data_IF_198378533396
#
_entry.id   IF_198378533396
#
_cell.length_a   1.000
_cell.length_b   1.000
_cell.length_c   1.000
_cell.angle_alpha   90.00
_cell.angle_beta   90.00
_cell.angle_gamma   90.00
#
_symmetry.space_group_name_H-M   'P 1'
#
loop_
_entity.id
_entity.type
_entity.pdbx_description
1 polymer ?
#
# COMPACT_ATOMS: atom_id res chain seq x y z
N UNK A 1 -20.33 6.73 -8.37
CA UNK A 1 -18.92 7.13 -8.25
C UNK A 1 -18.54 6.93 -6.71
N UNK A 2 -17.96 5.84 -6.67
CA UNK A 2 -17.23 5.29 -5.28
C UNK A 2 -16.55 6.23 -5.04
N UNK A 3 -16.67 6.80 -3.55
CA UNK A 3 -16.57 8.07 -3.28
C UNK A 3 -14.74 7.39 -3.57
N UNK A 4 -14.24 8.39 -3.59
CA UNK A 4 -12.81 8.29 -3.70
C UNK A 4 -11.49 8.05 -2.35
N UNK A 5 -12.36 8.03 -0.98
CA UNK A 5 -11.88 8.30 0.12
C UNK A 5 -11.79 7.27 1.26
N UNK A 6 -10.90 6.00 0.68
CA UNK A 6 -10.71 5.54 1.74
C UNK A 6 -9.22 6.13 2.56
N UNK A 7 -7.93 5.65 1.78
CA UNK A 7 -6.63 5.91 2.26
C UNK A 7 -6.21 7.34 1.84
N UNK A 8 -6.85 8.00 0.79
CA UNK A 8 -6.80 9.64 0.94
C UNK A 8 -7.03 10.60 2.02
N UNK A 9 -7.63 9.72 3.02
CA UNK A 9 -8.17 10.58 4.39
C UNK A 9 -7.08 10.52 5.09
N UNK A 10 -5.65 10.31 4.60
CA UNK A 10 -4.89 9.82 6.06
C UNK A 10 -3.45 10.47 5.03
N UNK A 11 -2.83 11.30 6.12
CA UNK A 11 -1.54 12.19 5.57
C UNK A 11 -0.93 11.05 5.04
N UNK A 12 -0.66 10.03 5.28
CA UNK A 12 0.11 8.82 4.38
C UNK A 12 -0.53 8.50 3.09
N UNK A 13 -1.62 8.45 2.88
CA UNK A 13 -1.97 7.86 1.84
C UNK A 13 -2.03 9.28 0.91
N UNK A 14 -2.37 10.64 1.53
CA UNK A 14 -1.63 11.33 0.48
C UNK A 14 -0.05 11.87 -0.16
N UNK A 15 0.85 11.39 0.79
CA UNK A 15 1.74 11.72 0.37
C UNK A 15 2.50 10.77 -0.49
N UNK A 16 1.77 9.62 -0.67
CA UNK A 16 1.73 8.25 -1.21
C UNK A 16 1.60 9.02 -2.80
N UNK A 17 -0.13 9.40 -2.68
CA UNK A 17 -0.48 10.08 -4.35
C UNK A 17 0.00 10.94 -4.54
N UNK A 18 0.94 11.91 -3.86
CA UNK A 18 1.62 12.82 -4.57
C UNK A 18 3.28 12.58 -4.72
N UNK A 19 3.48 11.80 -4.04
CA UNK A 19 4.75 10.92 -4.47
C UNK A 19 4.81 10.37 -5.91
N UNK A 20 3.64 9.46 -6.21
CA UNK A 20 3.47 9.13 -7.41
C UNK A 20 2.64 9.84 -8.38
N UNK A 21 2.70 11.33 -8.27
CA UNK A 21 2.32 11.96 -9.35
C UNK A 21 0.80 12.20 -9.46
N UNK A 22 0.34 12.18 -8.26
CA UNK A 22 -1.28 11.76 -8.21
C UNK A 22 -1.65 10.64 -8.33
N UNK A 23 -1.27 9.55 -8.63
CA UNK A 23 -1.51 8.26 -9.01
C UNK A 23 -1.57 7.39 -7.79
N UNK A 24 -2.45 7.53 -6.70
CA UNK A 24 -2.71 6.44 -5.22
C UNK A 24 -2.52 4.74 -5.54
N UNK A 25 -2.95 4.33 -7.11
CA UNK A 25 -2.92 3.52 -7.35
C UNK A 25 -1.65 2.67 -7.74
N UNK A 26 -0.72 3.35 -7.61
CA UNK A 26 0.78 2.90 -7.92
C UNK A 26 1.72 2.65 -6.39
N UNK A 27 0.67 2.55 -5.24
CA UNK A 27 0.88 2.03 -3.67
C UNK A 27 2.64 3.08 -3.22
N UNK A 28 3.03 1.90 -2.79
CA UNK A 28 4.18 2.51 -1.56
C UNK A 28 4.38 1.01 -1.02
N UNK A 29 5.61 0.68 -0.62
CA UNK A 29 6.14 -0.37 0.36
C UNK A 29 6.58 0.09 1.48
N UNK A 30 6.73 -0.54 2.18
CA UNK A 30 7.37 -0.59 3.99
C UNK A 30 8.51 -1.54 3.95
N UNK A 31 9.62 -0.74 4.06
CA UNK A 31 10.76 -1.56 4.38
C UNK A 31 11.70 -1.65 5.75
N UNK A 32 12.32 -2.53 5.88
CA UNK A 32 12.53 -2.33 7.45
C UNK A 32 13.93 -1.77 7.48
N UNK A 33 14.74 -0.81 8.16
CA UNK A 33 15.38 0.07 7.94
C UNK A 33 17.04 -0.51 7.62
N UNK A 34 17.26 -1.81 8.91
CA UNK A 34 17.91 -2.64 8.90
C UNK A 34 18.29 -3.62 7.53
N UNK A 35 17.31 -3.92 7.12
CA UNK A 35 17.40 -4.76 5.95
C UNK A 35 18.28 -4.24 4.57
N UNK A 36 18.33 -2.67 4.88
CA UNK A 36 18.68 -1.78 3.76
C UNK A 36 20.32 -1.73 4.08
N UNK A 37 20.57 -2.41 5.15
CA UNK A 37 21.94 -2.33 5.31
C UNK A 37 22.41 -1.17 6.27
N UNK A 38 21.50 -0.73 6.99
CA UNK A 38 21.68 0.77 8.17
C UNK A 38 21.46 0.00 9.28
N UNK A 39 22.13 0.61 10.14
CA UNK A 39 22.78 0.00 11.85
C UNK A 39 21.67 0.93 12.63
N UNK A 40 22.25 2.52 12.41
CA UNK A 40 21.18 3.01 13.16
C UNK A 40 20.97 4.49 12.49
N UNK A 41 19.66 4.77 13.00
CA UNK A 41 18.83 6.19 12.39
C UNK A 41 19.07 7.23 13.62
N UNK A 42 20.14 8.81 13.30
CA UNK A 42 19.69 9.73 14.08
C UNK A 42 18.49 10.43 13.92
N UNK A 43 17.91 10.86 15.06
CA UNK A 43 16.75 11.94 14.93
C UNK A 43 16.84 13.33 15.53
N UNK A 44 18.08 13.94 14.42
CA UNK A 44 18.54 15.58 14.76
C UNK A 44 17.44 16.29 14.27
N UNK A 45 16.05 16.00 14.24
CA UNK A 45 14.91 16.87 14.45
C UNK A 45 14.15 16.80 15.80
N UNK A 46 14.65 16.33 16.66
CA UNK A 46 14.50 15.98 18.49
C UNK A 46 15.58 16.52 19.25
N UNK A 47 15.29 17.33 20.38
CA UNK A 47 16.19 17.86 21.16
C UNK A 47 17.14 16.47 21.45
N UNK A 48 18.79 16.96 21.67
CA UNK A 48 19.73 16.03 21.47
C UNK A 48 20.03 15.14 20.74
N UNK A 49 19.26 14.95 19.52
CA UNK A 49 19.77 14.24 18.37
C UNK A 49 19.84 12.76 18.82
N UNK A 50 18.50 11.82 19.55
CA UNK A 50 18.51 10.80 19.79
C UNK A 50 19.05 9.62 18.54
N UNK A 51 19.45 8.49 18.84
CA UNK A 51 19.58 7.60 17.82
C UNK A 51 19.19 6.58 18.23
N UNK A 52 18.49 5.99 17.26
CA UNK A 52 17.33 4.52 17.01
C UNK A 52 17.99 3.63 16.28
N UNK A 53 18.02 2.42 16.97
CA UNK A 53 18.74 1.14 16.22
C UNK A 53 17.36 0.82 15.10
N UNK A 54 18.30 0.15 13.81
CA UNK A 54 17.47 0.39 12.36
C UNK A 54 16.28 -0.62 12.69
N UNK A 55 16.24 -1.04 13.15
CA UNK A 55 15.28 -2.72 13.34
C UNK A 55 13.81 -1.82 13.98
N UNK A 56 14.22 -1.04 14.84
CA UNK A 56 12.76 -0.37 15.01
C UNK A 56 12.10 0.69 13.84
N UNK A 57 12.96 0.79 13.09
CA UNK A 57 13.16 1.84 11.94
C UNK A 57 12.15 1.22 10.43
N UNK A 58 11.08 1.75 10.45
CA UNK A 58 10.39 1.49 8.99
C UNK A 58 10.10 2.58 8.24
N UNK A 59 10.64 2.39 6.94
CA UNK A 59 10.63 3.11 5.69
C UNK A 59 9.60 2.93 4.58
N UNK A 60 8.35 3.67 4.67
CA UNK A 60 7.39 3.76 3.70
C UNK A 60 7.70 4.45 2.31
N UNK A 61 8.07 3.84 1.20
CA UNK A 61 8.74 4.46 0.07
C UNK A 61 7.16 4.18 -1.14
N UNK A 62 6.81 5.35 -1.58
CA UNK A 62 6.10 5.24 -2.99
C UNK A 62 6.37 4.46 -4.03
N UNK A 63 5.67 3.99 -4.89
CA UNK A 63 5.73 3.45 -6.09
C UNK A 63 6.92 3.97 -6.91
N UNK A 64 6.05 5.15 -7.53
CA UNK A 64 6.53 6.06 -8.82
C UNK A 64 7.92 7.06 -8.29
N UNK A 65 8.76 6.66 -9.33
CA UNK A 65 9.85 8.41 -9.08
C UNK A 65 9.37 9.12 -9.97
N UNK A 66 9.67 10.56 -9.17
CA UNK A 66 9.09 11.53 -9.94
C UNK A 66 7.99 11.96 -10.62
N UNK A 67 7.16 11.24 -10.76
CA UNK A 67 6.02 11.33 -11.63
C UNK A 67 6.01 10.98 -13.05
N UNK A 68 7.03 10.18 -13.53
CA UNK A 68 7.37 8.86 -14.72
C UNK A 68 6.90 8.12 -14.08
N UNK A 69 5.46 7.30 -14.63
CA UNK A 69 4.80 6.30 -14.98
C UNK A 69 5.87 5.06 -14.43
N UNK A 70 6.68 4.83 -14.63
CA UNK A 70 7.94 3.41 -14.26
C UNK A 70 7.98 3.76 -12.68
N UNK A 71 7.00 2.65 -12.46
CA UNK A 71 7.01 2.06 -11.02
C UNK A 71 7.91 1.21 -10.46
N UNK A 72 9.05 1.84 -9.90
CA UNK A 72 10.49 1.53 -9.41
C UNK A 72 11.22 1.08 -8.07
N UNK A 73 10.12 0.73 -7.10
CA UNK A 73 10.17 0.93 -5.61
C UNK A 73 11.90 0.48 -5.68
N UNK A 74 12.17 -0.70 -6.59
CA UNK A 74 13.70 -1.01 -6.16
C UNK A 74 14.57 -0.26 -6.49
N UNK A 75 14.79 1.01 -7.36
CA UNK A 75 15.10 1.47 -8.02
C UNK A 75 16.14 3.07 -7.14
N UNK A 76 15.05 3.10 -5.79
CA UNK A 76 15.40 4.21 -4.76
C UNK A 76 16.80 4.33 -4.44
N UNK A 77 17.61 5.17 -4.21
CA UNK A 77 18.70 5.14 -3.32
C UNK A 77 18.77 6.43 -2.63
N UNK A 78 19.12 5.92 -1.22
CA UNK A 78 18.87 6.61 -0.32
C UNK A 78 17.48 7.28 0.44
N UNK A 79 17.37 7.55 1.64
CA UNK A 79 16.52 8.07 2.89
C UNK A 79 15.26 9.01 1.94
N UNK A 80 15.71 9.88 1.07
CA UNK A 80 15.09 11.35 0.41
C UNK A 80 13.31 11.09 0.39
N UNK A 81 13.17 9.91 0.01
CA UNK A 81 11.92 9.65 -1.21
C UNK A 81 10.70 9.22 0.29
N UNK A 82 11.60 8.69 1.21
CA UNK A 82 10.71 7.62 1.96
C UNK A 82 9.89 8.83 3.35
N UNK A 83 8.95 7.93 3.78
CA UNK A 83 8.43 8.52 5.46
C UNK A 83 9.04 7.39 6.18
N UNK A 84 9.78 7.92 6.99
CA UNK A 84 10.64 7.23 8.14
C UNK A 84 9.35 7.24 9.71
N UNK A 85 9.40 5.93 10.09
CA UNK A 85 8.38 5.44 10.90
C UNK A 85 8.98 5.21 12.15
N UNK A 86 9.06 5.61 13.33
CA UNK A 86 9.61 5.43 14.46
C UNK A 86 8.90 5.51 15.95
N UNK A 87 8.48 3.83 16.69
CA UNK A 87 7.77 4.22 18.06
C UNK A 87 8.40 4.92 18.63
N UNK A 88 7.79 5.69 19.27
CA UNK A 88 8.82 6.87 20.56
C UNK A 88 9.45 5.82 21.39
N UNK A 89 8.60 4.70 21.88
CA UNK A 89 9.67 3.61 23.28
C UNK A 89 11.28 3.16 22.58
N UNK A 90 11.31 3.36 20.93
CA UNK A 90 12.72 3.11 20.59
C UNK A 90 13.78 4.66 20.78
N UNK A 91 12.70 5.11 21.22
CA UNK A 91 13.69 6.42 21.18
C UNK A 91 13.92 6.38 22.86
N UNK A 92 15.04 6.29 23.08
CA UNK A 92 16.20 6.41 24.32
C UNK A 92 15.89 7.74 25.11
N UNK A 93 15.24 8.14 25.57
CA UNK A 93 15.22 9.75 26.12
C UNK A 93 14.01 9.84 26.77
N UNK A 94 14.17 10.66 28.18
CA UNK A 94 13.06 11.10 29.09
C UNK A 94 11.96 11.70 28.57
N UNK A 95 12.01 12.56 27.13
CA UNK A 95 10.73 13.09 26.44
C UNK A 95 11.39 13.41 25.48
N UNK A 96 10.27 13.19 24.28
CA UNK A 96 10.46 13.71 22.68
C UNK A 96 10.29 14.80 22.74
N UNK A 97 11.42 15.87 22.02
CA UNK A 97 10.79 17.56 22.05
C UNK A 97 11.18 17.94 20.61
N UNK A 98 10.37 17.80 19.42
CA UNK A 98 10.59 18.19 18.21
C UNK A 98 11.31 19.76 18.18
N UNK A 99 12.49 19.20 17.11
CA UNK A 99 13.11 21.20 16.86
C UNK A 99 12.48 21.36 16.15
N UNK A 100 12.35 22.92 15.65
CA UNK A 100 11.53 23.38 14.68
C UNK A 100 10.56 23.60 14.17
N UNK A 101 9.69 23.67 13.41
CA UNK A 101 8.30 23.14 12.86
C UNK A 101 8.01 21.43 13.42
N UNK A 102 6.89 21.29 13.74
CA UNK A 102 6.24 20.10 13.98
C UNK A 102 4.39 20.08 14.61
N UNK A 103 4.03 19.17 13.78
CA UNK A 103 2.09 18.98 13.91
C UNK A 103 2.21 17.58 15.12
N UNK A 104 1.22 17.62 15.27
CA UNK A 104 0.60 16.57 16.52
C UNK A 104 -0.67 16.06 15.74
N UNK A 105 -0.93 15.04 15.31
CA UNK A 105 -2.07 14.34 15.31
C UNK A 105 -2.59 12.58 15.41
N UNK A 106 -4.04 12.38 15.49
CA UNK A 106 -4.49 11.07 15.64
C UNK A 106 -3.49 10.38 14.69
N UNK A 107 -3.78 9.08 15.35
CA UNK A 107 -2.81 7.73 14.71
C UNK A 107 -3.56 7.83 12.88
N UNK A 108 -5.47 7.91 13.53
CA UNK A 108 -6.18 7.19 12.46
C UNK A 108 -5.90 8.40 11.45
N UNK A 109 -5.54 9.37 11.46
CA UNK A 109 -5.47 10.54 10.78
C UNK A 109 -4.13 10.62 9.91
N UNK A 110 -3.03 9.77 9.87
CA UNK A 110 -1.55 9.27 9.65
C UNK A 110 -2.26 8.05 8.67
N UNK A 111 -2.13 7.19 9.57
CA UNK A 111 -1.95 5.77 8.88
C UNK A 111 -3.38 5.56 8.84
N UNK A 112 -3.68 4.77 7.37
CA UNK A 112 -4.89 4.03 7.33
C UNK A 112 -5.69 2.69 7.97
N UNK A 113 -6.44 2.65 7.55
CA UNK A 113 -6.93 1.18 8.36
C UNK A 113 -6.58 0.26 7.61
N UNK A 114 -6.09 -1.12 8.25
CA UNK A 114 -6.10 -2.08 6.87
C UNK A 114 -6.90 -3.08 6.32
N UNK A 115 -8.52 -2.36 6.61
CA UNK A 115 -9.78 -3.14 6.53
C UNK A 115 -9.80 -1.82 4.84
N UNK A 116 -9.84 -3.08 3.61
CA UNK A 116 -10.14 -2.62 2.11
C UNK A 116 -11.72 -2.46 2.28
N UNK A 117 -12.67 -2.95 2.72
CA UNK A 117 -13.80 -2.84 3.11
C UNK A 117 -13.90 -1.54 4.25
N UNK A 118 -15.23 -0.49 4.14
CA UNK A 118 -15.69 0.08 4.82
C UNK A 118 -15.76 -0.29 5.72
N UNK A 119 -15.22 -0.39 7.38
CA UNK A 119 -15.94 -1.17 8.43
C UNK A 119 -17.44 0.03 8.67
N UNK A 120 -18.61 -0.98 8.34
CA UNK A 120 -19.71 -0.44 8.61
C UNK A 120 -20.12 -1.11 10.20
N UNK A 121 -19.92 -0.60 11.45
CA UNK A 121 -20.03 -0.85 12.30
C UNK A 121 -19.34 0.09 13.50
N UNK A 122 -19.85 0.45 14.88
CA UNK A 122 -19.11 1.37 15.96
C UNK A 122 -18.27 0.25 16.85
N UNK A 123 -17.21 -0.93 16.16
CA UNK A 123 -16.66 -2.00 17.08
C UNK A 123 -15.20 -1.98 16.74
N UNK A 124 -15.04 -1.82 15.36
CA UNK A 124 -13.65 -2.57 14.88
C UNK A 124 -12.84 -1.15 15.07
N UNK A 125 -12.46 -0.55 16.27
CA UNK A 125 -10.85 0.19 16.24
C UNK A 125 -10.02 -0.24 15.15
N UNK A 126 -9.79 0.32 13.37
CA UNK A 126 -8.90 -0.01 12.56
C UNK A 126 -7.29 0.32 13.16
N UNK A 127 -6.93 -0.40 13.71
CA UNK A 127 -5.54 -0.62 14.37
C UNK A 127 -4.82 -0.15 13.18
N UNK A 128 -3.43 0.73 13.34
CA UNK A 128 -2.65 0.78 12.07
C UNK A 128 -1.91 -0.36 12.27
N UNK A 129 -1.98 -1.03 11.08
CA UNK A 129 -1.74 -2.48 11.14
C UNK A 129 -0.40 -2.82 11.13
N UNK A 130 0.27 -4.09 12.06
CA UNK A 130 1.35 -4.52 12.14
C UNK A 130 2.32 -4.72 10.68
N UNK A 131 1.33 -4.18 9.37
CA UNK A 131 2.23 -4.15 8.39
C UNK A 131 3.04 -2.59 8.37
N UNK A 132 2.77 -1.54 8.46
CA UNK A 132 3.69 -0.44 8.95
C UNK A 132 4.28 -0.29 9.35
N UNK A 133 5.04 -0.93 10.18
CA UNK A 133 6.36 -1.23 11.12
C UNK A 133 7.21 -2.10 10.85
N UNK A 134 8.37 -1.74 11.48
CA UNK A 134 9.93 -2.79 11.18
C UNK A 134 9.26 -4.21 11.91
N UNK A 135 9.81 -5.25 11.29
CA UNK A 135 9.87 -6.66 12.08
C UNK A 135 10.82 -7.21 12.31
N UNK A 136 12.25 -6.61 11.91
CA UNK A 136 13.18 -7.07 12.21
C UNK A 136 13.34 -8.20 11.49
N UNK A 137 14.64 -8.58 11.13
CA UNK A 137 15.01 -9.38 9.93
C UNK A 137 15.00 -11.43 10.63
N UNK A 138 14.43 -11.26 11.83
CA UNK A 138 14.62 -12.71 12.11
C UNK A 138 13.66 -12.54 13.27
N UNK A 139 12.57 -12.09 13.39
CA UNK A 139 11.44 -12.07 14.52
C UNK A 139 10.35 -12.86 14.38
N UNK A 140 10.48 -14.03 16.00
CA UNK A 140 9.65 -14.36 16.09
C UNK A 140 8.29 -13.98 16.52
N UNK A 141 7.39 -14.61 16.51
CA UNK A 141 5.99 -14.60 16.90
C UNK A 141 5.70 -12.97 18.19
N UNK A 142 6.34 -13.45 18.96
CA UNK A 142 5.86 -12.29 20.28
C UNK A 142 7.09 -11.52 19.60
N UNK A 143 8.40 -11.36 19.58
CA UNK A 143 8.52 -9.86 19.51
C UNK A 143 8.18 -9.13 18.25
N UNK A 144 7.00 -10.06 17.20
CA UNK A 144 6.27 -9.04 16.18
C UNK A 144 4.98 -8.38 17.34
N UNK A 145 4.32 -9.30 18.33
CA UNK A 145 3.51 -8.79 19.04
C UNK A 145 3.68 -8.00 19.99
N UNK A 146 5.35 -7.45 20.46
CA UNK A 146 5.86 -6.55 21.16
C UNK A 146 6.12 -5.50 20.20
N UNK A 147 6.71 -5.34 19.01
CA UNK A 147 6.30 -4.24 18.05
C UNK A 147 5.01 -3.94 17.84
N UNK A 148 4.22 -4.60 17.47
CA UNK A 148 2.74 -4.25 17.67
C UNK A 148 2.27 -3.16 18.73
N UNK A 149 1.83 -4.00 20.18
CA UNK A 149 1.73 -3.63 21.58
C UNK A 149 2.44 -2.08 21.68
N UNK A 150 3.81 -1.87 21.29
CA UNK A 150 4.22 -0.43 21.07
C UNK A 150 3.42 0.41 20.64
N UNK A 151 2.87 0.29 19.24
CA UNK A 151 2.38 1.55 18.35
C UNK A 151 1.00 1.24 19.15
N UNK A 152 0.37 0.31 19.50
CA UNK A 152 -1.29 0.13 19.81
C UNK A 152 -1.24 1.13 21.38
N UNK A 153 0.58 1.35 21.71
CA UNK A 153 -0.06 2.64 23.22
C UNK A 153 0.37 3.57 22.25
N UNK A 154 0.49 4.16 21.56
CA UNK A 154 1.34 5.18 20.68
C UNK A 154 -0.55 5.93 20.93
N UNK A 155 -0.53 7.05 21.34
CA UNK A 155 -1.99 7.68 21.77
C UNK A 155 -1.43 9.34 20.52
N UNK A 156 -0.55 9.61 19.95
CA UNK A 156 -0.41 10.56 19.11
C UNK A 156 0.79 10.34 17.89
N UNK A 157 0.47 10.92 17.39
CA UNK A 157 1.82 10.90 15.74
C UNK A 157 2.09 12.48 15.93
N UNK A 158 3.47 12.31 16.23
CA UNK A 158 4.28 14.22 16.08
C UNK A 158 5.24 13.75 14.82
N UNK A 159 4.93 14.72 13.55
CA UNK A 159 5.51 15.15 12.41
C UNK A 159 6.42 16.54 12.54
N UNK A 160 7.61 16.16 12.96
CA UNK A 160 9.02 17.47 12.61
C UNK A 160 9.06 16.95 11.03
N UNK A 161 8.36 18.44 10.66
CA UNK A 161 8.36 18.94 9.34
C UNK A 161 9.31 19.63 8.71
N UNK A 162 10.07 19.88 9.89
CA UNK A 162 11.59 20.79 9.67
C UNK A 162 11.26 22.12 8.72
N UNK A 163 12.04 22.38 8.41
CA UNK A 163 11.94 24.05 6.98
C UNK A 163 10.82 23.67 6.16
N UNK A 164 10.26 22.47 6.24
CA UNK A 164 9.18 22.34 4.88
C UNK A 164 7.84 22.24 5.28
N UNK A 165 7.00 22.59 4.48
CA UNK A 165 5.67 23.35 5.16
C UNK A 165 4.71 21.69 5.22
N UNK A 166 3.72 21.17 6.10
CA UNK A 166 2.79 20.43 5.88
C UNK A 166 2.20 20.14 4.73
N UNK A 167 2.00 21.34 4.05
CA UNK A 167 1.04 21.05 2.65
C UNK A 167 2.00 20.29 2.22
N UNK A 168 3.11 20.87 1.83
CA UNK A 168 4.13 20.27 0.99
C UNK A 168 4.73 18.96 1.08
N UNK A 169 4.32 18.47 1.91
CA UNK A 169 4.47 16.96 2.91
C UNK A 169 3.59 16.48 2.23
N UNK A 170 2.59 16.53 2.49
CA UNK A 170 1.08 15.79 2.44
C UNK A 170 0.15 16.00 1.76
N UNK A 171 0.12 17.50 0.71
CA UNK A 171 -0.33 17.62 -0.08
C UNK A 171 -1.92 18.42 -0.09
N UNK A 172 -2.10 18.88 1.37
CA UNK A 172 -3.47 19.47 2.18
C UNK A 172 -3.11 19.73 3.52
N UNK A 173 -3.64 20.87 3.98
CA UNK A 173 -3.88 21.93 5.13
C UNK A 173 -3.90 20.82 6.05
N UNK A 174 -2.97 21.19 6.88
CA UNK A 174 -3.12 20.71 8.82
C UNK A 174 -4.62 20.49 9.01
N UNK A 175 -5.47 21.22 9.11
CA UNK A 175 -7.10 21.50 8.74
C UNK A 175 -7.87 19.78 8.63
N UNK A 176 -7.20 19.49 7.45
CA UNK A 176 -8.15 18.27 7.17
C UNK A 176 -7.30 17.10 8.10
N UNK A 177 -6.71 16.89 8.82
CA UNK A 177 -6.26 15.37 9.71
C UNK A 177 -6.79 15.59 11.22
N UNK A 178 -7.28 17.27 11.32
CA UNK A 178 -6.90 16.99 13.06
C UNK A 178 -5.62 17.87 13.61
N UNK A 179 -4.78 18.21 12.71
CA UNK A 179 -3.08 18.61 12.97
C UNK A 179 -3.05 19.97 13.84
N UNK A 180 -2.81 19.69 15.01
CA UNK A 180 -2.07 21.00 15.42
C UNK A 180 -0.66 21.03 15.03
N UNK A 181 -0.35 22.47 15.52
CA UNK A 181 1.07 22.80 15.67
C UNK A 181 1.29 22.48 17.16
N UNK A 182 2.55 22.23 17.32
CA UNK A 182 3.49 21.70 18.24
C UNK A 182 3.96 23.32 18.82
N UNK A 183 3.82 23.25 20.10
CA UNK A 183 4.02 24.26 20.89
C UNK A 183 5.54 24.31 21.20
N UNK A 184 6.25 25.58 21.15
CA UNK A 184 7.58 25.59 21.75
C UNK A 184 8.02 25.20 22.87
N UNK A 185 9.12 23.98 22.26
CA UNK A 185 10.10 23.54 23.84
C UNK A 185 8.19 22.18 24.18
N UNK A 186 7.68 22.17 23.83
CA UNK A 186 6.64 21.03 24.31
C UNK A 186 7.07 19.56 24.28
N UNK A 187 6.88 18.97 25.10
CA UNK A 187 7.70 17.51 25.14
C UNK A 187 6.54 16.28 25.39
N UNK A 188 6.99 15.48 24.87
CA UNK A 188 5.84 13.90 24.28
C UNK A 188 6.79 13.24 25.14
N UNK A 189 5.77 11.93 25.69
CA UNK A 189 6.53 10.71 26.72
C UNK A 189 6.30 9.97 25.72
N UNK A 190 7.84 9.11 25.39
CA UNK A 190 8.25 8.33 24.41
C UNK A 190 7.19 7.50 24.47
N UNK A 191 7.12 6.22 25.01
CA UNK A 191 5.91 5.82 25.13
C UNK A 191 4.64 5.82 24.73
N UNK A 192 4.07 6.95 23.99
CA UNK A 192 2.80 7.79 24.08
C UNK A 192 2.74 8.10 22.10
N UNK A 193 3.56 7.79 22.14
CA UNK A 193 3.98 8.78 20.60
C UNK A 193 4.54 7.47 19.18
N UNK A 194 4.28 7.69 18.41
CA UNK A 194 4.34 8.30 17.29
C UNK A 194 5.38 8.73 16.36
N UNK A 195 6.16 8.84 16.07
CA UNK A 195 7.46 10.06 15.41
C UNK A 195 6.95 9.40 13.73
N UNK A 196 6.19 10.18 12.58
CA UNK A 196 6.89 10.16 11.43
C UNK A 196 7.19 11.47 10.72
N UNK A 197 8.49 11.30 9.82
CA UNK A 197 9.38 12.19 9.48
C UNK A 197 9.16 11.91 7.74
N UNK A 198 9.75 12.80 6.95
CA UNK A 198 10.35 12.96 5.46
C UNK A 198 11.30 12.62 5.75
N UNK A 199 12.03 11.53 4.69
CA UNK A 199 13.43 11.13 4.89
C UNK A 199 14.65 12.17 4.65
N UNK A 200 14.22 13.09 3.39
CA UNK A 200 15.02 14.12 3.45
C UNK A 200 15.01 15.27 4.47
N UNK A 201 14.30 15.07 5.46
CA UNK A 201 14.33 15.79 6.54
C UNK A 201 15.59 15.16 7.54
N UNK A 202 15.22 13.68 7.77
CA UNK A 202 16.67 12.88 8.20
C UNK A 202 17.56 13.14 7.87
N UNK A 203 18.14 13.33 6.05
CA UNK A 203 19.26 13.36 5.92
C UNK A 203 20.07 14.93 6.12
N UNK A 204 19.11 15.87 5.76
CA UNK A 204 19.62 17.04 6.36
C UNK A 204 19.33 17.57 7.47
N UNK A 205 19.09 16.60 8.52
CA UNK A 205 19.42 17.26 10.17
C UNK A 205 20.13 15.88 10.45
N UNK A 206 21.21 15.32 10.02
CA UNK A 206 22.05 14.55 10.24
C UNK A 206 23.17 15.23 10.81
N UNK A 207 23.13 14.60 12.65
CA UNK A 207 24.17 15.03 13.53
C UNK A 207 25.40 14.97 12.58
N UNK A 208 26.91 16.22 13.17
CA UNK A 208 28.07 16.08 12.25
C UNK A 208 28.66 14.89 13.50
N UNK A 209 27.96 14.55 13.98
CA UNK A 209 28.71 13.90 14.95
C UNK A 209 28.40 12.05 15.70
N UNK A 210 27.08 12.09 14.87
CA UNK A 210 26.83 10.69 14.70
C UNK A 210 27.30 9.81 13.76
N UNK A 211 27.22 8.67 13.14
CA UNK A 211 27.86 7.90 12.48
C UNK A 211 27.87 8.49 10.82
N UNK A 212 28.53 8.16 10.15
CA UNK A 212 28.66 8.27 8.53
C UNK A 212 27.19 8.33 8.19
N UNK A 213 26.68 9.04 7.43
CA UNK A 213 24.92 8.88 6.93
C UNK A 213 25.73 7.57 5.42
N UNK A 214 24.23 6.47 5.86
CA UNK A 214 24.73 5.53 4.76
C UNK A 214 25.04 6.21 3.45
N UNK A 215 25.94 5.65 3.03
CA UNK A 215 26.46 6.41 1.29
C UNK A 215 25.41 5.92 0.36
N UNK A 216 24.64 4.97 0.70
CA UNK A 216 23.69 4.55 -0.30
C UNK A 216 22.67 3.36 0.68
N UNK A 217 21.89 3.70 0.78
CA UNK A 217 20.33 2.93 1.23
C UNK A 217 20.10 2.14 0.17
N UNK A 218 20.34 0.10 0.56
CA UNK A 218 20.11 -0.36 -1.64
C UNK A 218 18.52 -1.10 -0.92
N UNK A 219 17.43 -0.55 -1.78
CA UNK A 219 16.59 -1.19 -1.91
C UNK A 219 16.27 -1.91 -3.02
N UNK A 220 17.61 -2.48 -3.16
CA UNK A 220 17.48 -3.87 -3.90
C UNK A 220 17.71 -4.72 -3.12
N UNK A 221 18.25 -4.97 -2.32
CA UNK A 221 18.86 -5.90 -1.30
C UNK A 221 17.50 -6.19 -0.51
N UNK A 222 16.27 -5.78 -0.48
CA UNK A 222 15.85 -5.86 0.90
C UNK A 222 14.02 -6.62 0.25
N UNK A 223 13.50 -7.43 0.98
CA UNK A 223 11.89 -7.96 0.64
C UNK A 223 11.24 -6.67 1.01
N UNK A 224 10.57 -6.01 0.25
CA UNK A 224 9.18 -4.64 0.08
C UNK A 224 7.97 -5.57 0.62
N UNK A 225 7.60 -5.47 2.15
CA UNK A 225 6.04 -5.23 2.44
C UNK A 225 5.54 -4.45 1.84
N UNK A 226 3.70 -4.59 1.49
CA UNK A 226 3.19 -3.72 1.42
C UNK A 226 2.53 -3.14 2.38
N UNK A 227 2.44 -2.16 2.04
CA UNK A 227 1.85 -0.66 2.81
C UNK A 227 0.53 -0.92 2.70
N UNK A 228 0.01 -1.09 3.73
CA UNK A 228 -1.56 -1.24 3.84
C UNK A 228 -2.50 0.30 3.15
N UNK A 229 -3.59 -0.49 2.28
CA UNK A 229 -4.33 0.66 1.60
C UNK A 229 -3.70 1.35 0.23
N UNK A 230 -2.19 1.55 0.34
CA UNK A 230 -1.12 2.26 -0.02
C UNK A 230 -0.02 1.48 -0.49
N UNK A 231 0.07 0.11 -0.89
CA UNK A 231 0.89 -0.67 -1.16
C UNK A 231 0.30 -2.02 -2.02
N UNK A 232 -0.89 -2.38 -1.12
CA UNK A 232 -1.71 -3.27 -1.87
C UNK A 232 -2.51 -2.29 -2.48
N UNK A 233 -2.79 -2.47 -3.88
CA UNK A 233 -3.86 -1.39 -4.67
C UNK A 233 -5.21 -2.01 -5.40
N UNK A 234 -5.97 -1.96 -5.06
CA UNK A 234 -7.15 -2.43 -5.84
C UNK A 234 -7.58 -1.44 -6.97
N UNK A 235 -7.72 -2.50 -7.76
CA UNK A 235 -8.94 -1.38 -9.06
C UNK A 235 -10.36 -2.59 -9.65
N UNK A 236 -11.02 -2.43 -9.77
CA UNK A 236 -11.81 -2.97 -10.14
C UNK A 236 -12.43 -2.02 -11.74
N UNK A 237 -12.72 -2.99 -12.75
CA UNK A 237 -13.27 -2.34 -13.95
C UNK A 237 -14.69 -3.63 -14.61
N UNK A 238 -15.65 -3.26 -15.11
CA UNK A 238 -16.81 -4.14 -15.77
C UNK A 238 -17.19 -4.19 -16.76
N UNK A 239 -17.13 -5.05 -17.59
CA UNK A 239 -17.41 -5.10 -19.14
C UNK A 239 -18.74 -5.77 -19.15
N UNK A 240 -19.74 -4.89 -19.91
CA UNK A 240 -21.13 -5.50 -20.10
C UNK A 240 -21.33 -5.62 -21.56
N UNK A 241 -21.62 -6.73 -22.46
CA UNK A 241 -21.82 -7.12 -23.81
C UNK A 241 -23.06 -7.42 -23.87
N UNK A 242 -23.98 -7.34 -24.96
CA UNK A 242 -25.31 -7.48 -25.33
C UNK A 242 -24.99 -8.93 -25.76
N UNK A 243 -26.02 -9.92 -24.77
CA UNK A 243 -26.06 -11.44 -25.22
C UNK A 243 -27.13 -11.56 -26.39
N UNK A 244 -26.81 -11.28 -27.31
CA UNK A 244 -27.32 -11.69 -28.83
C UNK A 244 -27.45 -12.73 -29.19
N UNK A 245 -28.58 -13.43 -29.31
CA UNK A 245 -28.58 -15.19 -29.43
C UNK A 245 -28.97 -15.87 -31.52
N UNK A 246 -28.27 -15.92 -31.76
CA UNK A 246 -28.56 -16.34 -33.15
C UNK A 246 -28.61 -18.20 -32.75
N UNK A 247 -29.67 -18.56 -33.58
CA UNK A 247 -30.64 -19.62 -33.52
C UNK A 247 -30.09 -20.48 -32.18
N UNK A 248 -30.44 -19.63 -30.91
CA UNK A 248 -30.68 -19.93 -29.58
C UNK A 248 -29.08 -19.76 -29.12
N UNK A 249 -28.33 -20.10 -29.78
CA UNK A 249 -26.67 -19.85 -29.60
C UNK A 249 -26.41 -18.33 -29.31
N UNK A 250 -26.07 -18.15 -27.77
CA UNK A 250 -25.07 -17.14 -27.86
C UNK A 250 -24.42 -16.30 -29.25
N UNK A 251 -24.24 -15.20 -29.94
CA UNK A 251 -23.44 -14.62 -31.02
C UNK A 251 -22.09 -13.84 -30.31
N UNK A 252 -22.31 -13.67 -29.15
CA UNK A 252 -21.20 -13.21 -28.07
C UNK A 252 -20.03 -13.53 -28.05
N UNK A 253 -19.11 -12.82 -29.25
CA UNK A 253 -17.28 -13.54 -29.48
C UNK A 253 -16.32 -13.77 -27.59
N UNK A 254 -17.48 -13.43 -26.68
CA UNK A 254 -16.51 -13.55 -25.41
C UNK A 254 -17.49 -14.61 -24.65
N UNK A 255 -18.46 -15.53 -24.84
CA UNK A 255 -19.30 -15.78 -24.17
C UNK A 255 -18.99 -17.60 -24.25
N UNK A 256 -17.86 -18.01 -25.10
CA UNK A 256 -17.78 -19.58 -25.44
C UNK A 256 -15.70 -18.99 -25.21
N UNK A 257 -15.50 -17.93 -24.50
CA UNK A 257 -14.05 -18.17 -24.68
C UNK A 257 -13.89 -18.20 -22.77
N UNK A 258 -12.55 -19.40 -22.82
CA UNK A 258 -12.41 -19.66 -21.55
C UNK A 258 -11.56 -18.20 -20.95
N UNK A 259 -11.64 -18.37 -20.13
CA UNK A 259 -11.06 -17.22 -18.95
C UNK A 259 -9.65 -17.17 -19.14
N UNK A 260 -8.64 -17.90 -19.18
CA UNK A 260 -7.34 -17.98 -19.44
C UNK A 260 -7.17 -17.20 -21.29
N UNK A 261 -7.99 -17.37 -22.07
CA UNK A 261 -7.53 -17.21 -23.66
C UNK A 261 -8.00 -15.93 -23.46
N UNK A 262 -9.38 -15.32 -22.68
CA UNK A 262 -10.10 -14.09 -22.58
C UNK A 262 -8.96 -12.99 -22.49
N UNK A 263 -8.42 -13.26 -21.14
CA UNK A 263 -7.11 -12.40 -20.54
C UNK A 263 -6.07 -12.09 -21.66
N UNK A 264 -5.98 -12.87 -22.90
CA UNK A 264 -5.10 -12.58 -23.72
C UNK A 264 -5.85 -11.48 -24.94
N UNK A 265 -6.59 -11.42 -24.65
CA UNK A 265 -7.53 -10.34 -25.37
C UNK A 265 -7.46 -9.15 -25.77
N UNK A 266 -7.44 -8.85 -26.71
CA UNK A 266 -7.82 -6.49 -26.90
C UNK A 266 -8.47 -6.05 -25.95
N UNK A 267 -9.70 -6.53 -25.44
CA UNK A 267 -11.10 -5.87 -25.03
C UNK A 267 -10.38 -6.05 -23.75
N UNK A 268 -10.00 -7.29 -23.30
CA UNK A 268 -9.71 -7.63 -21.84
C UNK A 268 -9.01 -6.65 -21.33
N UNK A 269 -7.41 -6.70 -21.99
CA UNK A 269 -6.71 -5.59 -21.71
C UNK A 269 -7.09 -4.08 -22.03
N UNK A 270 -7.71 -3.66 -22.83
CA UNK A 270 -8.41 -2.45 -22.92
C UNK A 270 -9.22 -2.64 -21.24
N UNK A 271 -10.22 -3.23 -20.39
CA UNK A 271 -11.06 -3.20 -18.96
C UNK A 271 -9.71 -3.44 -18.15
N UNK A 272 -8.41 -3.95 -18.34
CA UNK A 272 -7.78 -4.03 -17.16
C UNK A 272 -6.83 -2.87 -17.72
N UNK A 273 -6.94 -1.70 -18.45
CA UNK A 273 -6.25 -0.16 -18.05
C UNK A 273 -7.81 0.73 -17.82
N UNK A 274 -8.90 0.17 -17.48
CA UNK A 274 -9.48 1.20 -17.05
C UNK A 274 -9.63 0.93 -15.54
N UNK A 275 -9.59 -0.39 -15.29
CA UNK A 275 -9.22 -1.04 -13.96
C UNK A 275 -7.81 -0.25 -13.25
N UNK A 276 -7.51 0.73 -13.90
CA UNK A 276 -5.94 1.34 -13.05
C UNK A 276 -4.81 0.72 -13.79
N UNK A 277 -4.80 -0.54 -14.71
CA UNK A 277 -3.33 -1.19 -15.70
C UNK A 277 -2.68 -0.14 -16.11
N UNK A 278 -2.07 0.53 -15.96
CA UNK A 278 -1.16 1.39 -16.75
C UNK A 278 -1.74 2.33 -17.73
N UNK A 279 -2.02 3.74 -17.28
CA UNK A 279 -2.73 4.62 -17.93
C UNK A 279 -0.69 5.10 -18.56
N UNK A 280 -0.69 4.56 -20.10
CA UNK A 280 -0.05 5.13 -20.79
C UNK A 280 1.51 4.18 -21.54
N UNK A 281 1.01 3.01 -20.83
CA UNK A 281 2.43 1.95 -21.47
C UNK A 281 1.88 0.44 -22.05
N UNK A 282 1.79 -0.12 -22.74
CA UNK A 282 2.03 -1.60 -22.86
C UNK A 282 1.76 -2.80 -22.25
N UNK A 283 1.12 -3.16 -21.15
CA UNK A 283 1.78 -3.86 -20.38
C UNK A 283 1.94 -5.48 -20.99
N UNK A 284 3.53 -6.14 -20.21
CA UNK A 284 3.24 -7.30 -20.84
C UNK A 284 3.74 -8.00 -19.44
N UNK A 285 2.22 -9.16 -19.60
CA UNK A 285 2.95 -9.95 -18.27
C UNK A 285 4.29 -11.20 -18.48
N UNK A 286 5.13 -11.20 -18.02
CA UNK A 286 6.03 -11.53 -18.07
C UNK A 286 6.27 -12.86 -17.31
N UNK A 287 5.55 -13.05 -16.36
CA UNK A 287 5.23 -14.10 -15.90
C UNK A 287 3.80 -14.74 -15.59
N UNK A 288 3.29 -15.50 -15.49
CA UNK A 288 1.72 -16.11 -15.96
C UNK A 288 1.43 -15.74 -17.04
N UNK A 289 -0.57 -15.11 -16.50
CA UNK A 289 -1.36 -15.45 -15.70
C UNK A 289 -1.13 -16.93 -15.36
N UNK A 290 -1.15 -17.53 -14.08
CA UNK A 290 -1.37 -18.85 -13.23
C UNK A 290 -2.41 -18.93 -12.54
N UNK A 291 -3.21 -19.98 -12.71
CA UNK A 291 -4.40 -19.64 -11.97
C UNK A 291 -4.24 -20.62 -10.41
N UNK A 292 -4.55 -19.30 -9.47
CA UNK A 292 -5.15 -19.61 -8.08
C UNK A 292 -6.00 -20.40 -7.53
N UNK A 293 -5.93 -21.59 -6.72
CA UNK A 293 -6.95 -22.12 -6.30
C UNK A 293 -7.63 -20.82 -4.74
N UNK A 294 -8.65 -21.22 -4.82
CA UNK A 294 -9.56 -20.44 -3.58
C UNK A 294 -9.27 -20.67 -2.31
N UNK A 295 -8.78 -19.50 -1.77
CA UNK A 295 -7.97 -19.88 -0.26
C UNK A 295 -8.84 -19.98 0.67
N UNK A 296 -8.77 -18.90 1.59
CA UNK A 296 -9.74 -19.01 3.11
C UNK A 296 -10.82 -17.86 2.66
N UNK A 297 -10.90 -17.16 1.27
CA UNK A 297 -12.08 -15.77 0.52
C UNK A 297 -13.48 -16.81 -0.11
N UNK A 298 -14.22 -15.58 -0.44
CA UNK A 298 -15.09 -17.03 -1.08
C UNK A 298 -14.61 -16.89 -2.63
N UNK A 299 -15.41 -18.37 -2.82
CA UNK A 299 -15.05 -19.04 -3.78
C UNK A 299 -16.32 -18.50 -4.93
N UNK A 300 -17.13 -18.35 -4.79
CA UNK A 300 -18.02 -17.51 -5.60
C UNK A 300 -18.89 -16.16 -5.23
N UNK A 301 -19.60 -16.04 -6.13
CA UNK A 301 -20.43 -14.39 -6.15
C UNK A 301 -21.76 -13.99 -6.64
N UNK A 302 -22.70 -13.75 -6.09
CA UNK A 302 -23.76 -13.28 -7.36
C UNK A 302 -23.72 -12.46 -7.83
N UNK A 303 -24.04 -12.83 -9.19
CA UNK A 303 -23.87 -12.02 -10.05
C UNK A 303 -25.14 -12.00 -10.98
N UNK A 304 -25.92 -10.83 -11.48
CA UNK A 304 -27.31 -10.50 -12.18
C UNK A 304 -27.89 -11.78 -11.51
N UNK A 305 -27.69 -11.76 -10.10
CA UNK A 305 -29.00 -12.84 -9.54
C UNK A 305 -28.70 -14.17 -9.39
N UNK A 306 -27.75 -14.47 -10.54
CA UNK A 306 -27.61 -15.81 -10.08
C UNK A 306 -25.64 -16.03 -9.03
N UNK A 307 -25.47 -17.25 -9.14
CA UNK A 307 -24.59 -17.83 -8.66
C UNK A 307 -23.57 -17.57 -9.28
N UNK A 308 -22.08 -17.36 -9.59
CA UNK A 308 -20.94 -17.47 -10.71
C UNK A 308 -19.49 -17.22 -9.82
N UNK A 309 -18.60 -18.70 -10.50
CA UNK A 309 -17.47 -18.54 -9.94
C UNK A 309 -16.73 -17.31 -9.66
N UNK A 310 -15.91 -17.18 -8.49
CA UNK A 310 -15.11 -16.74 -8.58
C UNK A 310 -13.20 -17.23 -8.90
N UNK A 311 -12.89 -16.75 -10.36
CA UNK A 311 -11.82 -17.33 -10.57
C UNK A 311 -10.43 -16.20 -10.53
N UNK A 312 -9.26 -16.73 -10.05
CA UNK A 312 -7.79 -16.18 -9.60
C UNK A 312 -7.14 -16.72 -10.09
N UNK A 313 -6.01 -15.57 -10.41
CA UNK A 313 -4.76 -15.60 -11.46
C UNK A 313 -3.89 -15.01 -10.85
N UNK A 314 -2.79 -14.96 -10.53
CA UNK A 314 -1.57 -14.21 -10.56
C UNK A 314 -0.45 -14.46 -11.57
N UNK A 315 0.44 -12.73 -11.57
CA UNK A 315 1.52 -12.98 -12.37
C UNK A 315 2.44 -11.85 -11.98
N UNK A 316 3.14 -11.39 -12.59
CA UNK A 316 4.11 -10.35 -12.88
C UNK A 316 4.01 -9.18 -14.12
N UNK A 317 4.38 -8.02 -13.63
CA UNK A 317 4.40 -7.47 -14.34
C UNK A 317 5.44 -6.49 -14.47
N UNK A 318 6.28 -6.16 -15.89
CA UNK A 318 7.65 -5.38 -15.62
C UNK A 318 8.71 -5.74 -15.36
N UNK A 319 9.81 -6.01 -16.43
CA UNK A 319 10.57 -6.91 -16.49
C UNK A 319 11.64 -6.71 -15.92
N UNK A 320 12.62 -7.51 -15.58
CA UNK A 320 13.95 -7.27 -14.97
C UNK A 320 13.86 -7.18 -13.74
N UNK A 321 13.88 -7.59 -12.63
CA UNK A 321 14.06 -7.39 -10.84
C UNK A 321 13.31 -6.12 -9.98
N UNK A 322 12.23 -5.84 -11.03
CA UNK A 322 11.58 -4.48 -10.62
C UNK A 322 9.88 -4.47 -10.76
N UNK A 323 9.34 -5.92 -10.72
CA UNK A 323 7.93 -6.13 -10.91
C UNK A 323 6.91 -5.92 -9.78
N UNK A 324 6.07 -5.68 -10.24
CA UNK A 324 4.85 -5.87 -9.33
C UNK A 324 3.99 -7.62 -9.68
N UNK A 325 4.09 -8.33 -8.56
CA UNK A 325 3.06 -8.97 -8.51
C UNK A 325 1.56 -8.46 -8.82
N UNK A 326 0.79 -9.17 -9.50
CA UNK A 326 -0.60 -8.69 -10.00
C UNK A 326 -1.62 -10.22 -9.43
N UNK A 327 -2.72 -9.92 -9.00
CA UNK A 327 -3.53 -11.17 -8.46
C UNK A 327 -4.67 -10.22 -9.45
N UNK A 328 -5.65 -11.15 -10.25
CA UNK A 328 -6.63 -11.13 -10.90
C UNK A 328 -7.98 -11.64 -10.88
N UNK A 329 -9.00 -11.53 -10.26
CA UNK A 329 -9.72 -12.41 -9.81
C UNK A 329 -11.29 -12.14 -11.14
N UNK A 330 -11.73 -12.33 -11.43
CA UNK A 330 -12.32 -12.60 -13.07
C UNK A 330 -13.77 -13.22 -12.33
N UNK A 331 -15.11 -12.56 -12.24
CA UNK A 331 -16.61 -13.19 -12.14
C UNK A 331 -16.87 -13.19 -13.66
N UNK A 332 -17.64 -13.82 -13.99
CA UNK A 332 -18.47 -14.24 -15.13
C UNK A 332 -20.02 -14.57 -15.00
N UNK A 333 -20.81 -13.57 -15.69
CA UNK A 333 -22.46 -14.08 -15.73
C UNK A 333 -23.11 -13.84 -16.98
N UNK A 334 -23.76 -14.96 -17.08
CA UNK A 334 -24.90 -15.43 -18.55
C UNK A 334 -26.03 -14.31 -18.36
N UNK A 335 -26.67 -12.99 -18.57
CA UNK A 335 -28.10 -13.01 -18.42
C UNK A 335 -28.29 -12.73 -19.70
N UNK A 336 -29.43 -11.37 -19.53
CA UNK A 336 -29.67 -10.62 -20.50
C UNK A 336 -28.39 -9.83 -21.72
N UNK A 337 -27.20 -9.45 -20.36
CA UNK A 337 -25.89 -9.13 -21.11
C UNK A 337 -24.96 -10.58 -20.34
N UNK A 338 -23.64 -10.38 -21.39
CA UNK A 338 -22.26 -11.32 -21.03
C UNK A 338 -21.96 -10.03 -19.57
N UNK A 339 -21.99 -10.69 -18.43
CA UNK A 339 -20.88 -9.39 -17.62
C UNK A 339 -19.51 -10.21 -17.25
N UNK A 340 -18.88 -9.35 -17.48
CA UNK A 340 -17.71 -9.87 -17.00
C UNK A 340 -16.87 -8.39 -15.74
N UNK A 341 -16.96 -9.03 -14.19
CA UNK A 341 -16.21 -8.06 -13.32
C UNK A 341 -15.11 -8.56 -13.43
N UNK A 342 -13.86 -7.13 -13.57
CA UNK A 342 -12.44 -8.05 -12.99
C UNK A 342 -12.18 -7.16 -12.06
N UNK A 343 -11.34 -7.49 -11.14
CA UNK A 343 -10.91 -7.30 -9.53
C UNK A 343 -9.20 -7.04 -10.06
N UNK A 344 -8.59 -6.62 -9.68
CA UNK A 344 -7.01 -6.22 -9.72
C UNK A 344 -6.26 -5.86 -8.64
N UNK A 345 -5.45 -6.87 -7.84
CA UNK A 345 -4.61 -5.98 -6.89
C UNK A 345 -3.42 -6.33 -7.28
N UNK A 346 -2.85 -5.36 -7.00
CA UNK A 346 -0.89 -5.30 -7.53
C UNK A 346 -0.33 -5.59 -5.69
N UNK A 347 0.63 -6.03 -5.96
CA UNK A 347 1.37 -6.46 -4.53
C UNK A 347 3.04 -6.61 -4.95
N UNK A 348 3.85 -5.33 -4.19
CA UNK A 348 5.13 -5.09 -4.55
C UNK A 348 5.98 -6.49 -4.42
N UNK A 349 6.84 -6.85 -4.99
CA UNK A 349 7.30 -8.57 -5.22
C UNK A 349 8.77 -8.33 -4.73
N UNK A 350 9.48 -7.13 -4.87
CA UNK A 350 10.58 -7.11 -5.49
C UNK A 350 11.75 -7.68 -6.36
N UNK A 351 12.96 -7.42 -6.37
CA UNK A 351 14.05 -8.07 -7.11
C UNK A 351 13.50 -9.78 -6.89
N UNK A 352 13.43 -10.27 -5.85
CA UNK A 352 14.29 -11.07 -4.89
C UNK A 352 13.23 -12.70 -5.93
N UNK A 353 13.58 -13.70 -6.04
CA UNK A 353 13.46 -14.80 -6.37
C UNK A 353 12.53 -15.46 -4.94
N UNK A 354 10.96 -15.81 -5.76
CA UNK A 354 10.29 -16.40 -4.64
C UNK A 354 9.34 -15.47 -4.28
N UNK A 355 9.46 -14.36 -4.44
CA UNK A 355 8.26 -13.70 -4.38
C UNK A 355 6.74 -13.69 -4.81
N UNK A 356 6.85 -13.90 -6.04
CA UNK A 356 5.18 -14.45 -6.16
C UNK A 356 4.49 -15.68 -6.13
N UNK A 357 5.52 -16.33 -4.63
CA UNK A 357 4.86 -17.34 -3.79
C UNK A 357 4.20 -16.77 -2.51
N UNK A 358 4.92 -15.82 -2.24
CA UNK A 358 4.31 -14.60 -1.17
C UNK A 358 3.06 -14.08 -1.78
N UNK A 359 3.22 -13.78 -2.69
CA UNK A 359 1.77 -13.10 -3.64
C UNK A 359 0.59 -14.60 -3.43
N UNK A 360 0.77 -15.26 -3.83
CA UNK A 360 0.42 -16.74 -3.63
C UNK A 360 -0.71 -16.82 -2.38
N UNK A 361 0.40 -16.58 -1.78
CA UNK A 361 0.10 -17.04 0.12
C UNK A 361 -0.82 -15.53 0.40
N UNK A 362 -0.64 -15.04 0.28
CA UNK A 362 -1.14 -13.70 0.86
C UNK A 362 -2.58 -13.06 0.85
N UNK A 363 -2.69 -12.76 1.97
CA UNK A 363 -4.22 -12.31 2.75
C UNK A 363 -4.70 -11.59 1.69
N UNK A 364 -4.05 -11.04 0.80
CA UNK A 364 -4.75 -9.79 0.09
C UNK A 364 -5.46 -10.52 -1.13
N UNK A 365 -5.34 -11.81 -1.48
CA UNK A 365 -6.34 -12.56 -2.64
C UNK A 365 -7.47 -13.05 -2.15
N UNK A 366 -7.48 -12.89 -0.70
CA UNK A 366 -9.06 -13.27 0.39
C UNK A 366 -9.55 -12.18 0.27
N UNK A 367 -8.87 -10.69 0.36
CA UNK A 367 -9.45 -9.33 0.49
C UNK A 367 -10.06 -8.81 -0.64
N UNK A 368 -9.51 -9.11 -1.60
CA UNK A 368 -9.78 -8.62 -3.16
C UNK A 368 -10.94 -9.67 -3.89
N UNK A 369 -10.99 -10.94 -3.39
CA UNK A 369 -11.72 -11.75 -4.24
C UNK A 369 -13.55 -11.33 -3.13
N UNK A 370 -13.04 -10.71 -1.82
CA UNK A 370 -14.72 -10.26 -0.89
C UNK A 370 -14.77 -9.12 -1.59
N UNK A 371 -14.06 -8.25 -1.86
CA UNK A 371 -14.33 -7.11 -2.99
C UNK A 371 -14.67 -7.22 -4.07
N UNK A 372 -14.49 -7.91 -5.27
CA UNK A 372 -15.19 -8.61 -6.33
C UNK A 372 -16.15 -8.89 -5.99
N UNK A 373 -16.79 -9.84 -5.21
CA UNK A 373 -17.81 -10.57 -5.03
C UNK A 373 -18.95 -9.57 -4.33
N UNK A 374 -18.56 -8.43 -3.30
CA UNK A 374 -19.36 -7.46 -3.16
C UNK A 374 -19.78 -6.88 -4.59
N UNK A 375 -18.98 -6.31 -5.34
CA UNK A 375 -19.26 -4.84 -6.21
C UNK A 375 -19.91 -5.97 -7.10
N UNK A 376 -19.68 -7.41 -7.57
CA UNK A 376 -20.59 -8.57 -8.13
C UNK A 376 -22.23 -8.55 -8.19
N UNK A 377 -22.15 -8.66 -6.13
CA UNK A 377 -23.37 -8.45 -5.99
C UNK A 377 -24.33 -7.54 -6.62
N UNK A 378 -23.48 -6.11 -5.91
CA UNK A 378 -24.42 -4.82 -6.42
C UNK A 378 -24.64 -4.59 -7.65
N UNK A 379 -24.54 -5.28 -8.53
CA UNK A 379 -25.26 -5.25 -9.80
C UNK A 379 -26.05 -6.61 -10.36
N UNK A 380 -26.71 -6.86 -9.07
CA UNK A 380 -28.03 -7.86 -9.18
C UNK A 380 -29.02 -6.61 -8.73
N UNK A 381 -28.71 -5.23 -8.00
CA UNK A 381 -29.64 -4.69 -7.43
C UNK A 381 -30.59 -3.60 -8.76
N UNK A 382 -30.03 -3.82 -9.44
CA UNK A 382 -30.48 -2.98 -10.57
C UNK A 382 -31.21 -3.77 -12.11
#
# INVERSE_FOLDING_TARGET
MVDRMGPLRTAMGRFVERSNGGLVSHGAVVFDAADLGVSEIPLGMLDGAPTVDARNVSLVTPGAADGKVEIKIAMREGLDDSMVLVPGDAIDVAGTVPLGDAYVLDLRDVLPAQSWTPLTGDGGAATAGRDWLARGSDVNVEELELAVEKIERARSVVVPTGPRRFEEIFGAEPSVFSARPVEDGETFEPADVLVVMPGDNVTSNWPADAPEQPADVDFRSALPRPAPMGGVSFGVAVLSTPNAKVSGNSANPLSYVDTDDLLRRDAVQNLLKEAGFGEGTAFTVEVGPERVSPQNGPSTATLLGNEADIESYVGVLGGDAEGWGVGLHVVRGDGEDHVIVVGLHRHPIGPVDGAIDVLRESDAIVEARKLVAETAGQLSDE
#
